data_IF_723538554818
#
_entry.id   IF_723538554818
#
_cell.length_a   1.000
_cell.length_b   1.000
_cell.length_c   1.000
_cell.angle_alpha   90.00
_cell.angle_beta   90.00
_cell.angle_gamma   90.00
#
_symmetry.space_group_name_H-M   'P 1'
#
loop_
_entity.id
_entity.type
_entity.pdbx_description
1 polymer ?
#
# COMPACT_ATOMS: atom_id res chain seq x y z
N UNK A 1 7.04 -3.05 -5.27
CA UNK A 1 6.74 -3.59 -3.70
C UNK A 1 6.96 -5.01 -3.84
N UNK A 2 7.34 -5.79 -2.67
CA UNK A 2 7.44 -7.34 -2.74
C UNK A 2 6.88 -8.10 -1.85
N UNK A 3 5.52 -7.06 -1.03
CA UNK A 3 4.83 -8.08 -0.36
C UNK A 3 3.82 -6.71 -0.21
N UNK A 4 2.67 -7.50 0.49
CA UNK A 4 1.60 -6.56 1.01
C UNK A 4 2.26 -5.51 2.42
N UNK A 5 3.00 -6.44 3.33
CA UNK A 5 3.57 -5.88 4.40
C UNK A 5 4.03 -4.63 4.08
N UNK A 6 4.83 -4.61 3.16
CA UNK A 6 6.01 -3.44 2.55
C UNK A 6 5.16 -2.49 2.03
N UNK A 7 4.26 -2.85 0.84
CA UNK A 7 3.25 -1.81 0.70
C UNK A 7 2.11 -0.75 1.90
N UNK A 8 1.99 -1.70 3.14
CA UNK A 8 1.52 -1.07 3.79
C UNK A 8 2.30 -0.20 4.86
N UNK A 9 3.53 -0.66 4.86
CA UNK A 9 4.54 0.14 5.44
C UNK A 9 4.81 1.58 4.72
N UNK A 10 5.14 1.45 3.34
CA UNK A 10 5.05 2.74 2.72
C UNK A 10 4.06 3.26 2.54
N UNK A 11 2.36 3.36 2.60
CA UNK A 11 1.47 3.54 2.81
C UNK A 11 1.45 4.64 4.33
N UNK A 12 2.16 4.13 5.10
CA UNK A 12 1.49 4.18 7.24
C UNK A 12 3.16 5.21 7.41
N UNK A 13 3.99 4.89 6.67
CA UNK A 13 5.19 5.66 7.01
C UNK A 13 5.86 6.32 6.08
N UNK A 14 5.43 5.90 5.20
CA UNK A 14 5.97 7.35 3.92
C UNK A 14 5.41 8.07 3.44
N UNK A 15 3.69 7.90 3.85
CA UNK A 15 2.84 8.68 3.15
C UNK A 15 2.51 8.83 2.06
N UNK A 16 2.67 7.48 1.67
CA UNK A 16 2.69 7.24 0.16
C UNK A 16 1.06 6.44 -0.52
N UNK A 17 0.47 8.10 -0.13
CA UNK A 17 -0.99 7.71 -0.64
C UNK A 17 -1.16 7.43 -2.11
N UNK A 18 -0.43 7.68 -3.10
CA UNK A 18 -0.53 7.32 -4.49
C UNK A 18 -0.36 5.88 -4.86
N UNK A 19 -0.18 5.22 -3.72
CA UNK A 19 0.02 3.56 -3.42
C UNK A 19 -1.75 2.91 -3.00
N UNK A 20 -2.43 3.98 -2.48
CA UNK A 20 -3.64 3.57 -2.34
C UNK A 20 -4.43 4.55 -2.98
N UNK A 21 -4.93 4.13 -4.29
CA UNK A 21 -5.94 4.58 -5.31
C UNK A 21 -6.97 5.05 -4.72
N UNK A 22 -7.66 3.62 -4.42
CA UNK A 22 -9.44 4.00 -4.30
C UNK A 22 -9.38 4.50 -2.70
N UNK A 23 -8.02 4.74 -2.10
CA UNK A 23 -8.48 5.14 -0.65
C UNK A 23 -8.96 4.00 0.91
N UNK A 24 -8.99 2.85 0.63
CA UNK A 24 -9.62 1.92 1.37
C UNK A 24 -8.85 1.19 2.30
N UNK A 25 -7.34 2.26 2.49
CA UNK A 25 -6.15 1.80 3.16
C UNK A 25 -5.28 0.65 3.10
N UNK A 26 -5.58 0.43 1.60
CA UNK A 26 -4.74 -1.14 1.14
C UNK A 26 -4.12 -0.89 -0.04
N UNK A 27 -2.79 -0.69 0.34
CA UNK A 27 -2.14 0.11 -0.93
C UNK A 27 -1.74 -1.27 -1.68
N UNK A 28 -1.55 -0.79 -3.13
CA UNK A 28 -1.21 -2.29 -4.07
C UNK A 28 -2.05 -3.50 -3.69
N UNK A 29 -3.69 -3.36 -3.84
CA UNK A 29 -4.36 -4.50 -3.66
C UNK A 29 -3.80 -5.60 -4.28
N UNK A 30 -2.95 -6.07 -5.86
CA UNK A 30 -2.57 -6.77 -6.00
C UNK A 30 -1.41 -7.70 -6.15
N UNK A 31 -0.75 -6.92 -5.06
CA UNK A 31 0.37 -7.51 -4.14
C UNK A 31 -0.69 -7.94 -3.03
N UNK A 32 -1.58 -7.58 -2.47
CA UNK A 32 -2.09 -7.77 -1.38
C UNK A 32 -3.35 -9.31 -1.47
N UNK A 33 -3.11 -10.13 -2.52
CA UNK A 33 -4.07 -11.10 -3.09
C UNK A 33 -3.31 -12.57 -2.13
#
# INVERSE_FOLDING_TARGET
>A
MKSCAEAMYYLKECGAAKLDRDGDGIPCEKLCK
#
